data_IF_538815885950
#
_entry.id   IF_538815885950
#
_cell.length_a   1.000
_cell.length_b   1.000
_cell.length_c   1.000
_cell.angle_alpha   90.00
_cell.angle_beta   90.00
_cell.angle_gamma   90.00
#
_symmetry.space_group_name_H-M   'P 1'
#
loop_
_entity.id
_entity.type
_entity.pdbx_description
1 polymer ?
#
# COMPACT_ATOMS: atom_id res chain seq x y z
N UNK A 1 -17.15 -1.07 -5.51
CA UNK A 1 -17.07 0.43 -6.08
C UNK A 1 -15.44 0.34 -6.94
N UNK A 2 -15.21 0.97 -8.04
CA UNK A 2 -14.60 1.14 -9.02
C UNK A 2 -13.29 1.72 -8.36
N UNK A 3 -12.07 1.10 -8.17
CA UNK A 3 -10.80 1.69 -7.77
C UNK A 3 -10.53 3.05 -8.26
N UNK A 4 -9.45 3.87 -7.56
CA UNK A 4 -9.10 5.55 -7.66
C UNK A 4 -8.92 5.46 -9.07
N UNK A 5 -7.87 4.13 -9.30
CA UNK A 5 -6.56 3.96 -10.92
C UNK A 5 -7.85 3.83 -11.76
N UNK A 6 -8.76 3.28 -12.06
CA UNK A 6 -9.99 3.23 -12.94
C UNK A 6 -10.59 4.77 -13.29
N UNK A 7 -11.08 5.32 -11.92
CA UNK A 7 -11.74 6.98 -12.06
C UNK A 7 -10.51 7.61 -12.97
N UNK A 8 -9.11 7.56 -12.67
CA UNK A 8 -8.29 8.70 -13.35
C UNK A 8 -8.63 8.01 -15.11
N UNK A 9 -8.00 7.04 -14.75
CA UNK A 9 -8.37 6.40 -16.57
C UNK A 9 -9.37 6.96 -17.56
N UNK A 10 -10.29 6.81 -16.71
CA UNK A 10 -11.56 7.59 -17.03
C UNK A 10 -11.49 9.35 -17.52
N UNK A 11 -10.99 9.75 -16.11
CA UNK A 11 -10.70 11.68 -16.66
C UNK A 11 -9.92 11.52 -18.05
N UNK A 12 -8.83 10.66 -17.87
CA UNK A 12 -7.68 11.01 -18.82
C UNK A 12 -8.68 10.84 -20.38
N UNK A 13 -8.99 9.45 -20.18
CA UNK A 13 -9.74 9.21 -22.05
C UNK A 13 -10.54 10.36 -22.12
N UNK A 14 -11.37 11.12 -21.15
CA UNK A 14 -12.98 11.48 -21.38
C UNK A 14 -11.66 13.04 -21.93
N UNK A 15 -10.24 13.61 -21.75
CA UNK A 15 -9.64 14.63 -21.60
C UNK A 15 -8.85 14.86 -23.38
N UNK A 16 -9.11 13.71 -23.63
CA UNK A 16 -8.57 13.86 -25.40
C UNK A 16 -9.35 14.34 -26.31
N UNK A 17 -10.62 15.11 -25.67
CA UNK A 17 -11.60 16.13 -26.59
C UNK A 17 -11.49 17.24 -26.29
N UNK A 18 -11.12 17.55 -24.52
CA UNK A 18 -11.14 18.99 -23.76
C UNK A 18 -10.17 19.38 -22.86
N UNK A 19 -9.03 20.17 -22.97
CA UNK A 19 -8.16 20.32 -22.04
C UNK A 19 -8.57 20.84 -20.91
N UNK A 20 -9.44 20.45 -19.86
CA UNK A 20 -9.87 21.33 -18.91
C UNK A 20 -10.16 20.39 -17.64
N UNK A 21 -10.41 20.41 -16.86
CA UNK A 21 -10.65 20.21 -15.06
C UNK A 21 -11.67 19.36 -15.28
N UNK A 22 -11.32 17.53 -15.54
CA UNK A 22 -12.05 16.87 -14.92
C UNK A 22 -12.62 16.27 -13.38
N UNK A 23 -13.12 16.14 -12.20
CA UNK A 23 -13.55 15.48 -11.30
C UNK A 23 -14.56 14.82 -10.72
N UNK A 24 -13.87 14.37 -9.90
CA UNK A 24 -14.92 13.03 -9.37
C UNK A 24 -14.71 13.25 -7.85
N UNK A 25 -16.40 13.59 -7.26
CA UNK A 25 -16.31 13.51 -5.75
C UNK A 25 -16.12 11.96 -5.09
N UNK A 26 -14.75 12.32 -4.30
CA UNK A 26 -14.57 10.82 -3.24
C UNK A 26 -15.33 11.20 -1.79
N UNK A 27 -16.48 9.97 -2.18
CA UNK A 27 -17.04 10.53 -0.93
C UNK A 27 -16.64 9.31 0.36
N UNK A 28 -16.80 9.79 1.70
CA UNK A 28 -16.28 9.31 2.85
C UNK A 28 -15.72 10.09 4.01
N UNK A 29 -15.19 11.05 3.36
CA UNK A 29 -14.45 11.94 4.22
C UNK A 29 -15.02 12.81 5.14
N UNK A 30 -14.17 13.49 6.29
CA UNK A 30 -14.86 14.22 6.72
C UNK A 30 -14.98 16.10 5.58
N UNK A 31 -13.93 16.12 4.87
CA UNK A 31 -13.82 17.19 4.17
C UNK A 31 -14.13 16.60 2.28
N UNK A 32 -14.61 17.34 1.78
CA UNK A 32 -14.97 16.95 0.50
C UNK A 32 -13.72 16.86 -0.64
N UNK A 33 -13.48 15.68 -1.16
CA UNK A 33 -12.30 15.01 -1.89
C UNK A 33 -12.34 15.42 -3.31
N UNK A 34 -11.64 15.30 -4.47
CA UNK A 34 -11.68 15.25 -5.74
C UNK A 34 -10.64 14.58 -6.35
N UNK A 35 -10.68 13.57 -6.81
CA UNK A 35 -9.73 13.31 -8.10
C UNK A 35 -9.62 14.03 -9.58
N UNK A 36 -8.68 14.19 -10.02
CA UNK A 36 -8.86 15.12 -11.56
C UNK A 36 -7.53 14.54 -12.77
N UNK A 37 -7.54 15.37 -13.93
CA UNK A 37 -6.60 15.51 -14.67
C UNK A 37 -6.43 16.99 -15.22
N UNK A 38 -5.30 17.06 -15.19
CA UNK A 38 -4.99 19.01 -15.57
C UNK A 38 -3.82 18.52 -16.80
N UNK A 39 -4.22 18.56 -18.37
CA UNK A 39 -3.34 18.27 -19.00
C UNK A 39 -2.52 17.31 -19.02
N UNK A 40 -3.42 16.03 -18.64
CA UNK A 40 -2.62 14.67 -18.29
C UNK A 40 -1.67 14.27 -17.28
N UNK A 41 -1.61 15.41 -16.31
CA UNK A 41 -1.45 14.96 -14.75
C UNK A 41 -2.67 14.62 -14.47
N UNK A 42 -2.13 14.02 -13.03
CA UNK A 42 -3.13 13.14 -12.16
C UNK A 42 -3.35 14.46 -10.99
N UNK A 43 -4.53 14.69 -10.39
CA UNK A 43 -4.65 15.86 -9.32
C UNK A 43 -5.27 15.35 -8.30
N UNK A 44 -5.04 15.56 -7.13
CA UNK A 44 -6.32 15.08 -5.86
C UNK A 44 -6.43 16.48 -5.21
N UNK A 45 -7.92 16.64 -5.08
CA UNK A 45 -8.06 18.01 -4.54
C UNK A 45 -8.99 17.53 -2.70
N UNK A 46 -8.57 18.06 -1.96
CA UNK A 46 -8.60 17.75 -0.94
C UNK A 46 -8.89 19.85 -0.16
N UNK A 47 -10.54 19.92 0.11
CA UNK A 47 -11.10 20.69 1.09
C UNK A 47 -10.45 20.61 2.32
N UNK A 48 -9.98 21.94 3.10
CA UNK A 48 -9.66 22.14 4.29
C UNK A 48 -9.79 23.47 4.69
N UNK A 49 -9.45 23.39 6.00
CA UNK A 49 -10.39 24.71 6.84
C UNK A 49 -9.27 25.57 6.39
N UNK A 50 -9.66 27.31 5.99
CA UNK A 50 -9.05 28.29 5.25
C UNK A 50 -8.19 28.69 6.17
N UNK A 51 -8.35 29.09 7.68
CA UNK A 51 -7.53 28.49 8.91
C UNK A 51 -6.09 27.76 9.02
N UNK A 52 -6.45 26.63 8.50
CA UNK A 52 -5.44 25.44 8.09
C UNK A 52 -4.31 25.80 7.27
N UNK A 53 -4.49 26.38 5.90
CA UNK A 53 -4.61 26.52 4.54
C UNK A 53 -3.02 26.85 4.81
N UNK A 54 -2.64 27.53 5.66
CA UNK A 54 -0.96 28.21 6.11
C UNK A 54 0.00 26.79 6.10
N UNK A 55 -0.35 25.95 6.37
CA UNK A 55 0.25 24.77 6.68
C UNK A 55 1.09 23.80 5.39
N UNK A 56 0.26 24.81 4.16
CA UNK A 56 0.94 24.15 3.04
C UNK A 56 1.81 25.04 2.35
N UNK A 57 2.01 26.45 2.48
CA UNK A 57 2.55 27.74 2.09
C UNK A 57 4.30 27.39 1.93
N UNK A 58 4.64 26.84 2.96
CA UNK A 58 6.04 26.27 2.94
C UNK A 58 6.50 24.82 2.74
N UNK A 59 5.38 23.95 2.15
CA UNK A 59 5.44 23.01 1.67
C UNK A 59 6.62 22.61 0.28
N UNK A 60 7.71 22.21 0.29
CA UNK A 60 8.62 22.08 -0.84
C UNK A 60 7.76 21.67 -2.30
N UNK A 61 7.77 21.61 -3.64
CA UNK A 61 7.57 21.38 -4.69
C UNK A 61 8.74 20.28 -4.61
N UNK A 62 8.64 18.84 -4.21
CA UNK A 62 9.34 17.48 -4.21
C UNK A 62 9.25 17.12 -5.96
N UNK A 63 10.28 16.33 -6.40
CA UNK A 63 10.58 15.76 -7.45
C UNK A 63 9.56 14.70 -7.43
N UNK A 64 8.57 14.73 -8.38
CA UNK A 64 7.40 13.84 -8.36
C UNK A 64 6.06 14.58 -7.74
N UNK A 65 5.91 15.26 -7.17
CA UNK A 65 4.84 15.83 -6.39
C UNK A 65 4.69 17.42 -6.26
N UNK A 66 3.73 18.39 -6.92
CA UNK A 66 3.41 19.18 -6.80
C UNK A 66 2.32 19.93 -5.54
N UNK A 67 2.42 20.94 -5.01
CA UNK A 67 1.66 21.11 -4.05
C UNK A 67 1.11 22.76 -4.42
N UNK A 68 -0.02 22.77 -4.38
CA UNK A 68 -0.75 24.10 -4.59
C UNK A 68 -2.02 24.48 -3.46
N UNK A 69 -2.17 25.16 -2.82
CA UNK A 69 -3.10 25.71 -2.07
C UNK A 69 -4.13 27.12 -2.70
N UNK A 70 -5.09 26.80 -3.46
CA UNK A 70 -5.80 27.69 -4.39
C UNK A 70 -7.27 28.13 -3.20
N UNK A 71 -8.07 28.83 -2.97
CA UNK A 71 -9.06 29.29 -2.87
C UNK A 71 -10.59 28.91 -3.46
N UNK A 72 -11.33 27.82 -2.93
CA UNK A 72 -12.43 27.00 -3.66
C UNK A 72 -12.60 27.46 -4.55
N UNK A 73 -12.88 27.13 -5.59
CA UNK A 73 -14.19 27.82 -6.63
C UNK A 73 -15.36 27.23 -5.84
N UNK A 74 -16.02 26.62 -5.29
CA UNK A 74 -17.02 26.37 -4.87
C UNK A 74 -17.30 27.58 -3.63
N UNK A 75 -18.29 28.32 -3.70
CA UNK A 75 -18.37 28.94 -2.11
C UNK A 75 -18.43 28.33 -1.30
N UNK A 76 -18.35 27.43 -0.28
CA UNK A 76 -18.28 27.33 1.11
C UNK A 76 -17.38 28.47 1.96
N UNK A 77 -17.89 29.25 2.45
CA UNK A 77 -17.34 29.86 3.52
C UNK A 77 -16.72 29.24 4.75
N UNK A 78 -15.07 29.66 4.75
CA UNK A 78 -14.03 28.85 5.77
C UNK A 78 -13.76 27.37 4.81
N UNK A 79 -13.12 27.48 3.79
CA UNK A 79 -12.37 26.37 3.41
C UNK A 79 -11.84 26.87 2.30
N UNK A 80 -10.80 26.11 2.14
CA UNK A 80 -9.69 26.30 0.64
C UNK A 80 -9.45 24.81 0.08
N UNK A 81 -8.68 24.99 -1.08
CA UNK A 81 -8.29 23.30 -1.89
C UNK A 81 -6.93 23.30 -1.44
N UNK A 82 -6.48 22.07 -0.94
CA UNK A 82 -5.25 21.77 -1.38
C UNK A 82 -5.22 20.65 -2.48
N UNK A 83 -3.89 21.36 -3.39
CA UNK A 83 -4.15 20.44 -4.86
C UNK A 83 -3.11 19.87 -5.01
N UNK A 84 -2.96 18.27 -5.43
CA UNK A 84 -2.13 17.65 -5.18
C UNK A 84 -1.73 17.14 -6.36
N UNK A 85 -0.63 17.31 -7.36
CA UNK A 85 -0.51 16.89 -8.63
C UNK A 85 0.74 16.31 -9.22
N UNK A 86 0.64 15.24 -9.58
CA UNK A 86 1.49 14.46 -10.44
C UNK A 86 2.70 15.71 -11.00
N UNK A 87 4.48 15.62 -10.74
CA UNK A 87 5.51 16.01 -11.09
C UNK A 87 5.57 15.89 -12.94
N UNK A 88 5.32 14.89 -13.05
CA UNK A 88 4.96 14.66 -14.71
C UNK A 88 3.63 13.49 -15.16
N UNK A 89 3.40 12.97 -16.81
CA UNK A 89 2.38 12.05 -16.99
C UNK A 89 3.62 10.74 -16.38
N UNK A 90 4.61 10.56 -16.61
CA UNK A 90 5.49 9.11 -16.19
C UNK A 90 4.96 9.02 -14.84
N UNK A 91 4.87 10.09 -14.17
CA UNK A 91 4.69 9.55 -12.67
C UNK A 91 3.25 9.72 -11.78
N UNK A 92 2.38 9.75 -12.74
CA UNK A 92 0.99 9.60 -12.90
C UNK A 92 0.66 8.16 -12.00
N UNK A 93 1.67 7.43 -12.07
CA UNK A 93 0.79 6.01 -11.57
C UNK A 93 1.61 5.82 -9.80
N UNK A 94 2.72 6.45 -10.31
CA UNK A 94 3.43 6.62 -8.60
C UNK A 94 2.77 7.75 -7.70
N UNK A 95 2.28 8.82 -8.35
CA UNK A 95 1.12 9.49 -7.76
C UNK A 95 -0.23 9.26 -6.97
N UNK A 96 -0.75 8.11 -7.96
CA UNK A 96 -2.29 7.04 -7.81
C UNK A 96 -1.86 6.29 -6.70
N UNK A 97 -0.70 5.65 -6.50
CA UNK A 97 -0.01 4.99 -5.33
C UNK A 97 -0.34 6.07 -3.97
N UNK A 98 0.80 7.26 -4.13
CA UNK A 98 0.68 8.02 -2.99
C UNK A 98 -0.47 8.57 -2.86
N UNK A 99 -1.31 8.86 -3.51
CA UNK A 99 -3.23 9.53 -3.48
C UNK A 99 -3.81 8.91 -2.32
N UNK A 100 -3.72 6.95 -3.11
CA UNK A 100 -4.25 6.25 -2.53
C UNK A 100 -3.92 5.97 -0.98
N UNK A 101 -2.94 6.35 -0.29
CA UNK A 101 -1.97 5.85 1.00
C UNK A 101 -2.80 6.99 1.52
N UNK A 102 -2.59 8.49 0.65
CA UNK A 102 -3.38 9.56 1.57
C UNK A 102 -4.53 9.50 2.21
N UNK A 103 -5.29 8.95 0.84
CA UNK A 103 -6.70 8.95 1.17
C UNK A 103 -7.44 7.91 2.36
N UNK A 104 -6.28 6.79 2.00
CA UNK A 104 -6.74 6.04 3.24
C UNK A 104 -6.66 6.46 5.19
N UNK A 105 -5.34 7.15 4.96
CA UNK A 105 -5.39 7.92 6.54
C UNK A 105 -5.76 8.98 6.74
N UNK A 106 -7.02 9.16 5.56
CA UNK A 106 -8.24 10.60 6.26
C UNK A 106 -9.18 9.58 6.62
N UNK A 107 -9.47 8.52 6.63
CA UNK A 107 -10.53 7.58 6.76
C UNK A 107 -10.81 7.55 8.84
N UNK A 108 -12.31 7.71 8.79
CA UNK A 108 -12.24 7.71 10.13
C UNK A 108 -12.31 8.78 11.17
N UNK A 109 -11.04 9.69 10.58
CA UNK A 109 -11.11 11.28 11.05
C UNK A 109 -11.83 12.34 11.06
N UNK A 110 -12.44 12.29 12.34
CA UNK A 110 -13.67 13.57 12.30
C UNK A 110 -12.87 15.11 12.89
N UNK A 111 -11.76 15.28 13.27
CA UNK A 111 -11.48 16.15 13.53
C UNK A 111 -10.30 16.83 12.76
N UNK A 112 -10.77 18.28 12.30
CA UNK A 112 -9.95 18.80 11.17
C UNK A 112 -8.59 19.06 11.81
N UNK A 113 -8.28 19.35 12.68
CA UNK A 113 -6.39 19.46 13.01
C UNK A 113 -5.57 18.10 12.88
N UNK A 114 -6.51 16.77 13.05
CA UNK A 114 -5.87 16.10 12.68
C UNK A 114 -5.46 15.01 11.63
N UNK A 115 -7.23 15.91 10.36
CA UNK A 115 -7.21 15.78 9.19
C UNK A 115 -6.38 15.82 8.56
N UNK A 116 -5.65 17.45 9.00
CA UNK A 116 -4.89 18.10 8.23
C UNK A 116 -3.33 17.73 8.32
N UNK A 117 -3.15 17.83 9.54
CA UNK A 117 -1.88 16.68 10.46
C UNK A 117 -1.56 15.21 9.69
N UNK A 118 -2.90 14.54 9.42
CA UNK A 118 -2.63 13.77 8.62
C UNK A 118 -2.41 13.37 7.12
N UNK A 119 -2.38 14.77 6.91
CA UNK A 119 -2.15 14.74 5.38
C UNK A 119 -0.52 15.49 5.34
N UNK A 120 -0.31 16.38 6.09
CA UNK A 120 1.00 17.21 5.90
C UNK A 120 1.61 16.02 6.63
N UNK A 121 1.66 15.10 7.40
CA UNK A 121 2.66 13.29 7.77
C UNK A 121 2.73 12.78 6.24
N UNK A 122 1.49 12.29 5.75
CA UNK A 122 1.52 11.70 4.29
C UNK A 122 2.18 12.57 3.35
N UNK A 123 2.21 13.47 3.20
CA UNK A 123 3.07 14.33 2.39
C UNK A 123 5.07 14.17 2.56
N UNK A 124 5.12 14.91 3.93
CA UNK A 124 6.21 14.67 3.95
C UNK A 124 6.95 13.45 4.56
N UNK A 125 6.23 12.43 4.32
CA UNK A 125 6.89 10.77 4.23
C UNK A 125 6.89 10.32 2.87
N UNK A 126 6.11 10.52 1.80
CA UNK A 126 6.74 10.99 0.58
C UNK A 126 7.63 11.87 -0.10
N UNK A 127 7.50 12.78 0.51
CA UNK A 127 8.37 14.04 -0.02
C UNK A 127 10.52 13.38 0.61
N UNK A 128 10.27 12.56 1.68
CA UNK A 128 11.50 12.26 2.33
C UNK A 128 11.58 10.60 1.46
N UNK A 129 10.99 10.34 0.90
CA UNK A 129 11.47 8.76 0.07
C UNK A 129 11.28 9.92 -1.18
N UNK A 130 10.70 10.81 -2.04
CA UNK A 130 11.21 11.01 -2.96
C UNK A 130 13.11 11.68 -3.12
N UNK A 131 13.29 12.59 -1.61
CA UNK A 131 14.41 12.79 -1.75
C UNK A 131 15.70 11.59 -2.13
N UNK A 132 15.52 10.88 -1.27
CA UNK A 132 16.49 9.21 -0.85
C UNK A 132 16.22 8.24 -2.41
N UNK A 133 15.61 9.02 -3.39
CA UNK A 133 15.10 7.98 -4.82
C UNK A 133 16.17 7.23 -5.66
N UNK A 134 16.95 8.20 -5.52
CA UNK A 134 18.40 8.12 -6.46
C UNK A 134 19.39 7.07 -5.60
N UNK A 135 19.35 7.22 -4.31
CA UNK A 135 20.35 6.54 -3.81
C UNK A 135 19.73 4.94 -2.88
N UNK A 136 18.67 5.29 -2.71
CA UNK A 136 18.02 3.80 -1.79
C UNK A 136 18.23 2.86 -2.47
N UNK A 137 18.74 1.13 -2.10
CA UNK A 137 18.65 0.23 -2.33
C UNK A 137 18.49 -0.31 -1.07
N UNK A 138 17.25 -0.96 -1.42
CA UNK A 138 16.77 -1.73 0.26
C UNK A 138 17.67 -2.84 1.10
N UNK A 139 17.43 -2.67 2.15
CA UNK A 139 17.99 -2.96 3.03
C UNK A 139 17.94 -4.74 3.36
N UNK A 140 18.63 -5.66 3.03
CA UNK A 140 18.54 -7.02 2.91
C UNK A 140 17.56 -7.33 3.84
N UNK A 141 16.91 -6.14 4.92
CA UNK A 141 15.66 -6.86 5.85
C UNK A 141 14.32 -6.49 5.05
N UNK A 142 14.36 -5.45 4.30
CA UNK A 142 13.50 -5.23 3.11
C UNK A 142 12.97 -5.58 1.75
N UNK A 143 14.15 -5.86 1.32
CA UNK A 143 14.70 -7.38 0.36
C UNK A 143 14.29 -8.66 0.47
N UNK A 144 14.52 -9.28 1.91
CA UNK A 144 13.64 -10.23 1.85
C UNK A 144 11.97 -10.34 2.63
N UNK A 145 12.16 -8.87 2.76
CA UNK A 145 10.05 -8.84 3.35
C UNK A 145 9.32 -8.93 2.08
N UNK A 146 10.09 -8.03 1.38
CA UNK A 146 9.32 -7.57 -0.02
C UNK A 146 9.39 -9.07 -0.93
N UNK A 147 10.91 -10.15 -0.80
CA UNK A 147 10.11 -11.55 -1.71
C UNK A 147 9.18 -12.03 -1.08
N UNK A 148 9.00 -12.12 0.48
CA UNK A 148 8.10 -13.06 0.86
C UNK A 148 6.68 -12.47 0.46
N UNK A 149 6.62 -11.32 0.07
CA UNK A 149 5.07 -10.62 -0.49
C UNK A 149 5.04 -10.96 -1.81
N UNK A 150 5.86 -10.78 -2.61
CA UNK A 150 5.84 -11.05 -4.20
C UNK A 150 5.72 -12.94 -4.26
N UNK A 151 6.61 -13.40 -3.36
CA UNK A 151 6.34 -14.88 -3.62
C UNK A 151 4.68 -15.44 -2.99
N UNK A 152 3.74 -14.50 -2.76
CA UNK A 152 2.30 -14.91 -2.14
C UNK A 152 1.70 -14.50 -3.70
N UNK A 153 2.36 -13.34 -4.50
CA UNK A 153 1.45 -13.22 -5.63
C UNK A 153 1.92 -14.00 -6.64
N UNK A 154 3.27 -14.51 -6.69
CA UNK A 154 3.54 -15.71 -7.54
C UNK A 154 2.53 -16.87 -7.19
N UNK A 155 2.54 -17.56 -6.49
CA UNK A 155 1.70 -18.74 -6.17
C UNK A 155 0.31 -18.55 -6.38
N UNK A 156 -0.28 -17.24 -5.90
CA UNK A 156 -1.37 -16.69 -6.41
C UNK A 156 -1.61 -17.01 -7.96
N UNK A 157 -0.50 -16.46 -8.69
CA UNK A 157 -0.98 -16.55 -10.16
C UNK A 157 -1.13 -18.52 -10.92
N UNK A 158 0.34 -18.65 -9.84
CA UNK A 158 0.52 -20.08 -10.37
C UNK A 158 -0.53 -20.80 -9.78
N UNK A 159 -1.83 -20.96 -9.24
CA UNK A 159 -3.08 -21.34 -9.09
C UNK A 159 -4.03 -20.83 -9.75
N UNK A 160 -3.90 -19.91 -10.38
CA UNK A 160 -4.63 -19.39 -11.25
C UNK A 160 -5.46 -18.13 -10.82
N UNK A 161 -5.45 -17.61 -10.14
CA UNK A 161 -5.60 -16.15 -9.70
C UNK A 161 -5.68 -14.93 -10.13
N UNK A 162 -6.21 -14.60 -10.82
CA UNK A 162 -5.91 -13.32 -12.03
C UNK A 162 -5.29 -11.58 -11.47
N UNK A 163 -6.10 -11.76 -10.12
CA UNK A 163 -6.25 -10.24 -9.60
C UNK A 163 -5.25 -10.30 -8.51
N UNK A 164 -4.23 -11.23 -7.96
CA UNK A 164 -3.06 -11.54 -7.17
C UNK A 164 -2.14 -9.82 -7.40
N UNK A 165 -2.04 -9.00 -8.18
CA UNK A 165 -1.06 -7.90 -8.20
C UNK A 165 -2.09 -6.34 -7.72
N UNK A 166 -3.35 -6.97 -7.92
CA UNK A 166 -4.68 -5.76 -7.80
C UNK A 166 -5.02 -5.90 -5.93
N UNK A 167 -4.81 -6.97 -5.19
CA UNK A 167 -4.82 -6.67 -4.07
C UNK A 167 -4.07 -6.81 -2.99
N UNK A 168 -2.75 -6.63 -3.75
CA UNK A 168 -1.10 -6.48 -2.79
C UNK A 168 -1.51 -4.77 -2.54
N UNK A 169 -1.54 -4.55 -1.75
CA UNK A 169 -1.29 -3.16 -1.00
C UNK A 169 -0.19 -2.44 -0.98
N UNK A 170 0.97 -3.71 -0.48
CA UNK A 170 2.31 -3.01 -0.54
C UNK A 170 3.14 -2.00 -0.09
N UNK A 171 3.26 -0.99 -1.02
CA UNK A 171 3.52 0.75 -0.71
C UNK A 171 2.92 1.22 0.35
N UNK A 172 1.44 0.78 0.02
CA UNK A 172 0.49 1.86 1.30
C UNK A 172 1.08 0.90 2.38
N UNK A 173 1.05 1.90 3.76
CA UNK A 173 1.46 1.55 4.73
C UNK A 173 0.13 1.20 5.35
N UNK A 174 -0.45 -0.27 4.94
CA UNK A 174 -2.21 -0.22 5.35
C UNK A 174 -1.27 -1.54 6.65
N UNK A 175 -2.32 -1.35 7.03
CA UNK A 175 -2.69 -2.94 8.48
C UNK A 175 -2.36 -4.19 7.86
N UNK A 176 -2.50 -4.50 6.65
CA UNK A 176 -2.19 -5.60 5.83
C UNK A 176 -1.63 -5.57 4.80
N UNK A 177 -0.78 -6.20 3.95
CA UNK A 177 -0.51 -6.25 2.67
C UNK A 177 -1.18 -6.84 1.71
N UNK A 178 -2.12 -7.92 1.63
CA UNK A 178 -3.48 -8.14 0.88
C UNK A 178 -4.77 -8.07 1.66
N UNK A 179 -5.36 -7.05 0.48
CA UNK A 179 -6.64 -6.87 1.24
C UNK A 179 -7.94 -7.16 -0.05
N UNK A 180 -8.95 -8.23 0.51
CA UNK A 180 -10.10 -8.26 -1.17
C UNK A 180 -11.28 -7.98 -0.10
N UNK A 181 -12.42 -8.29 -0.59
CA UNK A 181 -13.93 -8.22 -0.15
C UNK A 181 -14.09 -9.75 1.20
N UNK A 182 -13.38 -10.66 0.64
CA UNK A 182 -13.14 -12.00 1.58
C UNK A 182 -12.84 -12.31 2.32
N UNK A 183 -11.26 -11.51 2.17
CA UNK A 183 -9.73 -11.80 2.98
C UNK A 183 -9.09 -10.90 3.01
N UNK A 184 -8.05 -10.41 4.39
CA UNK A 184 -7.04 -10.16 4.59
C UNK A 184 -5.48 -10.98 4.55
N UNK A 185 -4.75 -10.49 4.23
CA UNK A 185 -3.41 -11.77 4.73
C UNK A 185 -2.03 -10.48 5.00
N UNK A 186 -1.72 -10.53 6.29
CA UNK A 186 -0.63 -10.45 6.76
C UNK A 186 0.63 -11.26 5.95
N UNK A 187 1.82 -10.74 5.82
CA UNK A 187 2.98 -11.77 5.50
C UNK A 187 3.91 -11.26 6.27
N UNK A 188 4.99 -12.62 6.58
CA UNK A 188 5.91 -12.49 7.00
C UNK A 188 7.05 -13.21 7.00
N UNK A 189 8.25 -12.60 6.73
CA UNK A 189 9.17 -13.60 5.83
C UNK A 189 10.19 -13.50 7.02
N UNK A 190 11.09 -14.87 7.06
CA UNK A 190 11.80 -14.89 8.16
C UNK A 190 13.13 -15.94 7.49
N UNK A 191 14.77 -15.38 7.34
CA UNK A 191 16.00 -16.70 7.20
C UNK A 191 16.08 -17.31 8.73
N UNK A 192 15.62 -17.38 9.61
CA UNK A 192 16.19 -18.09 10.78
C UNK A 192 15.88 -19.73 9.94
N UNK A 193 16.38 -20.35 11.44
CA UNK A 193 16.46 -21.57 10.65
C UNK A 193 15.26 -22.47 11.42
N UNK A 194 14.14 -22.00 11.72
CA UNK A 194 12.92 -22.39 11.92
C UNK A 194 11.62 -21.20 12.01
N UNK A 195 10.56 -21.56 11.73
CA UNK A 195 9.17 -20.44 11.79
C UNK A 195 8.78 -20.59 13.61
N UNK A 196 9.38 -19.86 14.58
CA UNK A 196 9.08 -19.99 16.13
C UNK A 196 8.73 -19.10 16.53
N UNK A 197 8.98 -18.20 16.03
CA UNK A 197 8.22 -16.70 16.18
C UNK A 197 8.36 -15.57 14.93
N UNK A 198 7.48 -14.60 15.60
CA UNK A 198 7.03 -13.78 14.35
C UNK A 198 6.86 -12.34 15.46
N UNK A 199 7.46 -10.63 14.44
CA UNK A 199 7.65 -9.73 14.65
C UNK A 199 5.83 -9.11 14.23
N UNK A 200 5.62 -8.61 15.17
CA UNK A 200 4.38 -7.60 14.41
C UNK A 200 4.91 -6.17 14.93
N UNK A 201 4.82 -4.95 14.08
CA UNK A 201 5.36 -3.99 14.11
C UNK A 201 4.06 -2.90 14.27
N UNK A 202 2.78 -3.57 14.12
CA UNK A 202 1.93 -2.64 14.70
C UNK A 202 0.55 -3.25 14.60
N UNK A 203 -0.05 -2.87 15.92
CA UNK A 203 -1.44 -3.42 16.39
C UNK A 203 -2.10 -3.82 15.27
N UNK A 204 -2.70 -2.81 14.32
CA UNK A 204 -3.50 -2.79 13.10
C UNK A 204 -3.17 -4.33 12.36
N UNK A 205 -1.94 -4.24 12.54
CA UNK A 205 -1.81 -5.86 11.15
C UNK A 205 -2.49 -7.15 11.50
N UNK A 206 -2.94 -7.48 13.04
CA UNK A 206 -3.69 -8.69 12.97
C UNK A 206 -5.13 -8.14 13.75
N UNK A 207 -5.32 -7.13 13.34
CA UNK A 207 -6.60 -6.58 13.57
C UNK A 207 -7.76 -6.82 12.15
N UNK A 208 -9.01 -7.65 12.94
CA UNK A 208 -10.25 -8.14 12.18
C UNK A 208 -10.83 -6.53 11.93
N UNK A 209 -10.80 -6.23 10.72
CA UNK A 209 -11.63 -5.04 10.60
C UNK A 209 -13.06 -5.56 9.69
N UNK A 210 -13.85 -5.33 10.05
CA UNK A 210 -15.68 -6.25 9.94
C UNK A 210 -15.75 -5.67 8.57
N UNK A 211 -15.43 -4.41 8.06
CA UNK A 211 -15.93 -3.25 7.28
C UNK A 211 -14.95 -3.95 5.74
N UNK A 212 -14.00 -5.07 5.94
CA UNK A 212 -12.56 -5.13 5.18
C UNK A 212 -12.40 -6.68 5.14
N UNK A 213 -12.38 -6.85 4.14
CA UNK A 213 -11.77 -8.48 4.27
C UNK A 213 -12.82 -9.60 4.95
N UNK A 214 -14.28 -9.41 4.98
CA UNK A 214 -15.38 -10.20 5.16
C UNK A 214 -14.97 -10.71 6.68
N UNK A 215 -14.50 -10.82 7.15
CA UNK A 215 -13.85 -11.30 8.82
C UNK A 215 -13.33 -12.11 8.57
N UNK A 216 -12.26 -12.53 7.60
CA UNK A 216 -11.15 -13.44 7.68
C UNK A 216 -9.85 -12.67 7.62
N UNK A 217 -9.20 -12.98 8.34
CA UNK A 217 -7.68 -12.50 8.47
C UNK A 217 -6.48 -13.96 8.31
N UNK A 218 -5.33 -13.86 7.82
CA UNK A 218 -4.62 -15.01 7.35
C UNK A 218 -3.32 -14.18 7.87
N UNK A 219 -2.19 -14.77 8.99
CA UNK A 219 -0.79 -14.60 8.75
C UNK A 219 -0.70 -15.60 8.13
N UNK A 220 0.54 -15.34 6.89
CA UNK A 220 1.79 -16.28 6.17
C UNK A 220 2.79 -16.09 6.65
N UNK A 221 3.86 -16.99 7.10
CA UNK A 221 4.83 -16.71 7.53
C UNK A 221 5.71 -18.02 6.70
N UNK A 222 6.68 -16.94 5.71
CA UNK A 222 7.58 -17.54 4.80
C UNK A 222 9.08 -17.81 5.54
N UNK A 223 9.43 -19.01 5.49
CA UNK A 223 10.86 -19.23 5.58
C UNK A 223 11.68 -19.27 4.79
N UNK A 224 12.33 -18.60 4.30
CA UNK A 224 13.52 -18.45 3.27
C UNK A 224 15.03 -19.11 3.45
N UNK A 225 15.61 -19.73 2.24
CA UNK A 225 16.82 -20.08 2.77
C UNK A 225 17.56 -19.55 1.25
N UNK A 226 18.89 -19.42 1.19
CA UNK A 226 19.80 -19.27 0.48
C UNK A 226 20.00 -20.24 -0.40
N UNK A 227 19.26 -20.56 -1.89
CA UNK A 227 19.45 -21.23 -2.89
C UNK A 227 20.01 -20.68 -3.97
N UNK A 228 21.63 -21.23 -4.01
CA UNK A 228 21.88 -20.62 -5.65
C UNK A 228 21.68 -21.33 -6.62
N UNK A 229 20.96 -22.59 -6.53
CA UNK A 229 20.95 -23.68 -7.85
C UNK A 229 19.79 -23.18 -8.31
N UNK A 230 18.19 -23.52 -7.30
CA UNK A 230 17.24 -23.24 -7.44
C UNK A 230 16.32 -22.55 -6.86
N UNK A 231 17.41 -21.51 -6.15
CA UNK A 231 16.26 -20.19 -5.99
C UNK A 231 16.37 -18.87 -6.99
N UNK A 232 15.60 -18.06 -6.77
CA UNK A 232 15.41 -16.67 -7.24
C UNK A 232 15.57 -15.94 -6.90
N UNK A 233 16.38 -14.76 -7.60
CA UNK A 233 16.93 -13.53 -6.86
C UNK A 233 15.35 -12.61 -7.18
N UNK A 234 15.51 -11.19 -6.48
CA UNK A 234 14.08 -10.36 -6.46
C UNK A 234 13.91 -10.11 -7.78
N UNK A 235 14.83 -9.44 -8.06
CA UNK A 235 14.51 -8.98 -9.74
C UNK A 235 13.93 -10.50 -10.64
N UNK A 236 14.61 -11.64 -10.51
CA UNK A 236 14.05 -13.04 -11.35
C UNK A 236 12.54 -13.01 -11.05
N UNK A 237 12.09 -13.05 -9.70
CA UNK A 237 10.54 -13.06 -9.39
C UNK A 237 10.05 -11.95 -9.42
N UNK A 238 10.60 -10.82 -9.67
CA UNK A 238 9.78 -9.85 -10.60
C UNK A 238 9.18 -10.21 -11.21
N UNK A 239 10.27 -10.42 -12.05
CA UNK A 239 10.06 -10.55 -14.14
C UNK A 239 8.85 -12.09 -13.94
N UNK A 240 9.19 -12.17 -13.56
CA UNK A 240 8.17 -13.60 -13.83
C UNK A 240 6.48 -13.58 -13.20
N UNK A 241 6.30 -12.50 -12.64
CA UNK A 241 5.25 -11.78 -11.96
C UNK A 241 4.83 -11.16 -12.80
N UNK A 242 5.53 -10.08 -13.24
CA UNK A 242 5.31 -9.16 -14.90
C UNK A 242 4.77 -9.72 -15.80
N UNK A 243 5.18 -10.80 -16.32
CA UNK A 243 4.98 -11.55 -16.96
C UNK A 243 3.51 -12.01 -17.34
N UNK A 244 2.82 -12.90 -16.03
CA UNK A 244 2.05 -12.82 -16.04
C UNK A 244 0.22 -12.21 -15.28
N UNK A 245 1.01 -10.77 -15.26
CA UNK A 245 0.52 -9.55 -15.03
C UNK A 245 -0.18 -8.52 -16.37
N UNK A 246 -1.61 -8.60 -16.66
CA UNK A 246 -1.53 -8.07 -18.50
C UNK A 246 -0.96 -6.63 -17.93
N UNK A 247 -0.81 -6.28 -19.71
CA UNK A 247 -0.38 -5.49 -19.78
C UNK A 247 -0.38 -3.91 -19.56
N UNK A 248 -1.93 -4.10 -19.30
CA UNK A 248 -2.49 -2.38 -19.29
C UNK A 248 -2.15 -2.72 -17.42
N UNK A 249 -1.99 -3.26 -16.31
CA UNK A 249 -2.15 -3.29 -15.00
C UNK A 249 -0.08 -3.60 -14.66
N UNK A 250 0.83 -3.33 -15.65
CA UNK A 250 1.71 -3.60 -15.40
C UNK A 250 2.75 -2.32 -14.65
N UNK A 251 2.14 -0.95 -15.33
CA UNK A 251 2.57 0.35 -15.06
C UNK A 251 2.62 0.30 -13.43
N UNK A 252 1.44 0.30 -13.23
CA UNK A 252 1.01 0.31 -11.39
C UNK A 252 1.31 -0.68 -10.84
N UNK A 253 1.62 -2.14 -11.00
CA UNK A 253 2.55 -2.85 -10.34
C UNK A 253 4.23 -2.72 -10.25
N UNK A 254 4.43 -2.18 -11.40
CA UNK A 254 6.16 -1.05 -11.40
C UNK A 254 5.83 -0.34 -10.60
N UNK A 255 5.12 1.08 -10.08
CA UNK A 255 4.78 2.28 -9.30
C UNK A 255 4.67 1.77 -8.17
N UNK A 256 4.19 0.60 -7.99
CA UNK A 256 3.90 0.23 -6.37
C UNK A 256 5.47 -0.19 -6.11
N UNK A 257 6.06 -0.89 -6.96
CA UNK A 257 7.53 -2.31 -6.18
C UNK A 257 8.34 -0.50 -6.06
N UNK A 258 8.17 0.93 -6.79
CA UNK A 258 9.04 1.83 -7.08
C UNK A 258 9.09 2.31 -5.71
N UNK A 259 7.26 2.61 -5.41
CA UNK A 259 7.37 3.43 -3.71
C UNK A 259 7.52 2.91 -2.60
N UNK A 260 7.77 1.35 -2.88
CA UNK A 260 8.79 0.15 -1.42
C UNK A 260 10.33 0.87 -1.77
N UNK A 261 11.02 1.02 -3.12
CA UNK A 261 12.16 1.49 -3.08
C UNK A 261 12.52 0.31 -4.20
N UNK A 262 12.37 0.08 -4.97
CA UNK A 262 13.06 -1.28 -5.52
C UNK A 262 12.85 -0.37 -7.12
N UNK A 263 13.78 0.10 -7.26
CA UNK A 263 13.89 0.53 -8.93
C UNK A 263 15.12 -0.37 -9.78
N UNK A 264 14.34 -0.94 -11.31
CA UNK A 264 14.74 -1.66 -11.78
C UNK A 264 16.21 -1.25 -12.38
N UNK A 265 16.34 -0.32 -12.42
CA UNK A 265 18.00 0.38 -12.87
C UNK A 265 18.93 0.04 -11.57
N UNK A 266 18.61 -0.29 -10.87
CA UNK A 266 19.43 -1.26 -9.46
C UNK A 266 19.05 -2.75 -9.51
N UNK A 267 18.43 -3.32 -10.12
CA UNK A 267 18.09 -4.60 -10.18
C UNK A 267 19.65 -5.76 -9.94
N UNK A 268 21.06 -4.61 -10.34
CA UNK A 268 22.36 -5.62 -10.46
C UNK A 268 22.49 -5.68 -8.88
N UNK A 269 21.92 -4.36 -8.39
CA UNK A 269 22.55 -4.58 -6.31
C UNK A 269 21.53 -6.09 -5.79
N UNK A 270 20.76 -6.78 -6.12
CA UNK A 270 20.26 -7.42 -5.35
C UNK A 270 20.30 -8.91 -6.46
N UNK A 271 21.52 -9.38 -5.49
CA UNK A 271 21.91 -10.99 -6.22
C UNK A 271 21.37 -11.86 -5.68
N UNK A 272 21.09 -11.60 -4.38
CA UNK A 272 20.18 -13.26 -3.05
C UNK A 272 19.46 -14.23 -4.55
N UNK A 273 19.75 -14.89 -3.87
CA UNK A 273 19.22 -15.89 -4.45
C UNK A 273 18.25 -16.52 -3.02
N UNK A 274 16.99 -16.84 -3.34
CA UNK A 274 16.17 -17.28 -1.96
C UNK A 274 15.25 -18.68 -2.66
N UNK A 275 14.62 -19.42 -1.80
CA UNK A 275 13.78 -20.41 -2.43
C UNK A 275 13.32 -20.70 -0.92
N UNK A 276 11.84 -20.96 -0.69
CA UNK A 276 10.83 -21.20 0.62
C UNK A 276 11.11 -22.20 0.41
N UNK A 277 11.70 -22.52 2.04
CA UNK A 277 11.81 -24.08 2.42
C UNK A 277 10.42 -24.18 3.55
N UNK A 278 9.81 -23.21 4.14
CA UNK A 278 8.79 -23.59 4.78
C UNK A 278 7.31 -22.52 4.30
N UNK A 279 6.21 -22.67 4.28
CA UNK A 279 5.52 -21.84 4.83
C UNK A 279 4.11 -22.42 5.75
N UNK A 280 3.87 -21.43 6.92
CA UNK A 280 3.00 -21.22 7.90
C UNK A 280 2.24 -20.28 7.61
N UNK A 281 0.73 -20.85 7.53
CA UNK A 281 -0.47 -20.16 7.97
C UNK A 281 -1.42 -20.46 9.15
N UNK A 282 -1.44 -19.32 9.38
CA UNK A 282 -2.55 -19.19 10.42
C UNK A 282 -3.94 -18.41 10.12
N UNK A 283 -5.07 -19.33 10.46
CA UNK A 283 -6.00 -18.17 10.74
C UNK A 283 -6.28 -17.15 12.20
N UNK A 284 -6.24 -15.84 11.62
CA UNK A 284 -6.46 -14.74 12.93
C UNK A 284 -7.77 -14.49 13.49
N UNK A 285 -8.07 -15.33 13.87
CA UNK A 285 -9.80 -15.54 14.34
C UNK A 285 -9.99 -15.02 16.10
N UNK A 286 -10.99 -15.44 16.81
CA UNK A 286 -11.52 -15.65 18.44
C UNK A 286 -10.37 -16.46 18.69
N UNK A 287 -10.01 -16.27 19.99
CA UNK A 287 -8.49 -16.85 20.59
C UNK A 287 -7.24 -16.91 20.05
N UNK A 288 -7.09 -16.22 19.01
CA UNK A 288 -5.90 -16.09 17.95
C UNK A 288 -5.22 -15.17 19.25
N UNK A 289 -3.95 -15.11 19.36
CA UNK A 289 -2.86 -14.36 20.27
C UNK A 289 -2.42 -12.67 19.24
N UNK A 290 -3.58 -11.77 19.41
CA UNK A 290 -3.04 -10.41 18.99
C UNK A 290 -3.34 -9.56 20.25
N UNK A 291 -2.69 -8.03 19.67
CA UNK A 291 -2.84 -7.02 20.54
C UNK A 291 -3.50 -6.05 19.31
N UNK A 292 -4.71 -5.68 19.21
CA UNK A 292 -5.28 -4.98 18.74
C UNK A 292 -5.63 -3.76 19.02
N UNK A 293 -5.75 -2.41 18.25
CA UNK A 293 -6.48 -1.18 18.80
C UNK A 293 -6.70 -0.90 19.71
N UNK A 294 -8.05 -1.46 19.94
CA UNK A 294 -9.31 -1.65 21.04
C UNK A 294 -8.64 -1.67 22.55
N UNK A 295 -7.57 -2.22 22.62
CA UNK A 295 -6.99 -2.83 24.05
C UNK A 295 -5.63 -1.99 24.73
N UNK A 296 -5.43 -1.04 23.44
CA UNK A 296 -3.73 -0.18 23.59
C UNK A 296 -4.49 1.39 24.15
N UNK A 297 -4.21 1.53 25.05
CA UNK A 297 -4.43 3.29 25.25
C UNK A 297 -4.24 4.37 24.30
N UNK A 298 -5.17 5.30 23.84
CA UNK A 298 -5.03 6.50 23.65
C UNK A 298 -3.83 7.32 23.19
N UNK A 299 -3.16 7.37 24.37
CA UNK A 299 -1.92 7.70 24.71
C UNK A 299 -0.89 7.12 24.25
N UNK A 300 -1.02 6.10 23.73
CA UNK A 300 0.01 5.09 23.05
C UNK A 300 -0.16 5.44 21.59
N UNK A 301 1.73 5.70 21.31
CA UNK A 301 1.41 5.92 19.61
C UNK A 301 1.78 4.51 18.71
N UNK A 302 2.68 3.96 19.40
CA UNK A 302 3.45 2.75 18.81
C UNK A 302 3.12 1.67 19.92
N UNK A 303 2.67 0.57 19.06
CA UNK A 303 2.95 -0.84 20.16
C UNK A 303 3.54 -2.21 19.28
N UNK A 304 4.28 -2.21 19.25
CA UNK A 304 5.21 -3.91 18.62
C UNK A 304 5.01 -4.84 19.55
N UNK A 305 5.18 -6.20 19.02
CA UNK A 305 5.17 -7.44 20.15
C UNK A 305 6.12 -8.56 19.42
N UNK A 306 6.34 -9.41 19.80
CA UNK A 306 6.68 -10.55 19.25
C UNK A 306 5.83 -11.77 19.32
N UNK A 307 5.65 -12.83 18.80
CA UNK A 307 4.63 -13.94 18.84
C UNK A 307 5.34 -15.13 18.42
N UNK A 308 4.85 -16.18 19.54
CA UNK A 308 5.43 -17.00 19.77
C UNK A 308 4.58 -18.56 18.93
N UNK A 309 4.67 -18.56 17.50
CA UNK A 309 3.99 -18.84 16.80
C UNK A 309 3.90 -20.71 17.14
N UNK A 310 4.79 -21.62 17.91
CA UNK A 310 4.51 -22.61 18.77
C UNK A 310 3.52 -22.66 19.60
N UNK A 311 3.03 -21.83 20.29
CA UNK A 311 2.01 -22.03 20.83
C UNK A 311 0.50 -20.86 20.18
N UNK A 312 0.83 -21.10 18.60
CA UNK A 312 -0.42 -20.77 18.09
C UNK A 312 -0.91 -22.13 17.16
N UNK A 313 -0.44 -23.26 17.31
CA UNK A 313 -0.64 -24.73 16.51
C UNK A 313 -2.20 -24.97 16.06
N UNK A 314 -2.81 -24.34 17.34
CA UNK A 314 -4.56 -24.91 17.15
C UNK A 314 -5.28 -24.01 16.45
N UNK A 315 -4.32 -22.52 15.60
CA UNK A 315 -5.20 -21.47 14.44
C UNK A 315 -4.37 -21.85 13.36
N UNK A 316 -3.37 -23.25 13.04
CA UNK A 316 -3.20 -23.78 11.74
C UNK A 316 -4.05 -23.55 10.50
N UNK A 317 -3.97 -22.90 9.54
CA UNK A 317 -4.46 -23.12 8.48
C UNK A 317 -4.19 -23.29 7.16
N UNK A 318 -4.59 -24.69 6.37
CA UNK A 318 -4.19 -24.82 5.28
C UNK A 318 -3.95 -23.33 4.30
N UNK A 319 -2.11 -23.32 3.31
CA UNK A 319 -2.31 -22.77 2.63
C UNK A 319 -3.35 -22.64 1.16
N UNK A 320 -3.86 -24.25 0.78
CA UNK A 320 -4.57 -23.75 -0.69
C UNK A 320 -6.25 -23.19 -0.06
N UNK A 321 -6.68 -23.67 0.94
CA UNK A 321 -7.70 -22.89 1.71
C UNK A 321 -7.78 -21.52 1.46
N UNK A 322 -6.79 -21.06 1.60
CA UNK A 322 -6.92 -19.12 1.59
C UNK A 322 -6.48 -18.89 0.09
N UNK A 323 -5.70 -20.04 -0.95
CA UNK A 323 -5.97 -19.42 -2.01
C UNK A 323 -7.22 -19.59 -3.19
N UNK A 324 -7.69 -21.00 -2.41
CA UNK A 324 -9.14 -20.82 -3.03
C UNK A 324 -10.23 -20.23 -2.65
N UNK A 325 -10.21 -19.47 -1.67
CA UNK A 325 -10.92 -17.93 -1.17
C UNK A 325 -10.95 -17.19 -1.70
N UNK A 326 -9.73 -16.71 -2.73
CA UNK A 326 -8.95 -16.03 -3.42
C UNK A 326 -9.26 -16.39 -4.67
N UNK A 327 -9.98 -17.20 -5.17
CA UNK A 327 -10.65 -17.61 -6.74
C UNK A 327 -11.71 -17.71 -6.77
N UNK A 328 -12.82 -17.33 -5.97
CA UNK A 328 -14.14 -17.24 -6.10
C UNK A 328 -14.57 -16.13 -5.99
#
# INVERSE_FOLDING_TARGET
>A
MMGLIDRWHRLEEADAANQGLKSLVYSSLLYRTYIGSIHGLRCLYIEIPKSLGNRFEDVPSYEGLAITVTETSYEQDGCTSLILTSGSAEQNDEFAVIAEDILASLTGIEEAEAYVRSISQKINDWAVFFKRRKTNVLSRSEEIGLFGELLFIRNQFEAGVQDADVWWNGPRKTAQDFQTKKLAVEIKTTTANEIAEVHISGVGQLSLDDEYAGGNLYLIVYRLVVDDLHGLSLPELIRQIVERIPEKRRPLFCAKLECIGFFEEQSDKYNGKYSSAECRVYHVKDGFPRITRDVVPAAILKAEYILNLNACEAYRADFNSVIDSLKG
#
